data_IF_660159004831
#
_entry.id   IF_660159004831
#
_cell.length_a   1.000
_cell.length_b   1.000
_cell.length_c   1.000
_cell.angle_alpha   90.00
_cell.angle_beta   90.00
_cell.angle_gamma   90.00
#
_symmetry.space_group_name_H-M   'P 1'
#
loop_
_entity.id
_entity.type
_entity.pdbx_description
1 polymer ?
#
# COMPACT_ATOMS: atom_id res chain seq x y z
N UNK A 1 -13.53 25.53 20.44
CA UNK A 1 -13.16 24.62 21.50
C UNK A 1 -11.42 23.84 21.04
N UNK A 2 -10.26 24.15 21.84
CA UNK A 2 -9.29 23.67 21.80
C UNK A 2 -9.32 22.73 21.69
N UNK A 3 -9.10 21.96 20.44
CA UNK A 3 -8.44 20.23 20.68
C UNK A 3 -7.00 19.68 20.93
N UNK A 4 -7.44 19.80 21.92
CA UNK A 4 -6.36 19.27 23.00
C UNK A 4 -5.45 17.79 22.77
N UNK A 5 -4.89 17.71 21.57
CA UNK A 5 -4.17 17.05 21.57
C UNK A 5 -3.89 15.79 22.36
N UNK A 6 -4.07 14.41 21.91
CA UNK A 6 -3.29 13.63 23.36
C UNK A 6 -2.07 13.07 23.97
N UNK A 7 -1.75 13.43 24.93
CA UNK A 7 -0.54 13.02 26.11
C UNK A 7 -1.06 11.53 26.76
N UNK A 8 0.00 11.56 26.81
CA UNK A 8 -0.14 9.73 27.46
C UNK A 8 0.33 9.77 28.54
N UNK A 9 -0.19 9.66 29.75
CA UNK A 9 0.55 9.40 31.04
C UNK A 9 1.75 8.62 31.56
N UNK A 10 1.75 7.42 30.66
CA UNK A 10 2.80 6.49 30.84
C UNK A 10 4.24 7.13 30.40
N UNK A 11 4.60 7.87 29.88
CA UNK A 11 5.49 8.75 28.60
C UNK A 11 5.81 10.22 29.85
N UNK A 12 7.34 9.81 29.62
CA UNK A 12 7.29 11.59 30.20
C UNK A 12 6.43 12.53 29.23
N UNK A 13 6.40 13.50 29.78
CA UNK A 13 5.54 14.80 29.24
C UNK A 13 7.16 15.44 27.90
N UNK A 14 6.72 15.95 26.77
CA UNK A 14 7.12 16.17 25.64
C UNK A 14 8.26 17.49 25.68
N UNK A 15 9.08 17.04 25.93
CA UNK A 15 10.65 17.98 25.55
C UNK A 15 12.14 17.89 25.30
N UNK A 16 11.94 16.44 24.78
CA UNK A 16 13.40 16.32 23.73
C UNK A 16 13.10 16.85 22.78
N UNK A 17 14.89 17.35 22.44
CA UNK A 17 14.73 17.95 20.63
C UNK A 17 13.74 16.92 19.69
N UNK A 18 13.21 17.58 18.96
CA UNK A 18 12.37 16.95 17.78
C UNK A 18 11.02 16.02 18.15
N UNK A 19 10.71 15.94 19.53
CA UNK A 19 9.21 15.82 20.14
C UNK A 19 8.16 16.85 19.84
N UNK A 20 7.30 16.66 18.92
CA UNK A 20 6.02 17.03 19.34
C UNK A 20 5.26 17.77 20.72
N UNK A 21 4.76 18.24 20.79
CA UNK A 21 3.82 18.81 21.91
C UNK A 21 2.64 17.75 22.07
N UNK A 22 2.51 16.88 21.21
CA UNK A 22 0.88 15.87 21.60
C UNK A 22 1.44 15.16 20.63
N UNK A 23 1.25 13.58 20.68
CA UNK A 23 1.50 12.80 20.59
C UNK A 23 0.41 12.70 18.90
N UNK A 24 0.88 12.63 17.82
CA UNK A 24 0.79 13.15 16.58
C UNK A 24 -0.95 11.78 15.92
N UNK A 25 -0.64 10.90 16.27
CA UNK A 25 -1.33 9.29 16.39
C UNK A 25 -2.79 9.88 16.68
N UNK A 26 -2.77 10.79 17.80
CA UNK A 26 -3.89 10.62 18.21
C UNK A 26 -4.30 9.96 19.60
N UNK A 27 -3.54 8.73 19.72
CA UNK A 27 -3.36 7.14 20.53
C UNK A 27 -2.09 7.00 20.61
N UNK A 28 -1.86 6.61 22.02
CA UNK A 28 -0.41 5.93 22.18
C UNK A 28 -0.72 4.12 21.07
N UNK A 29 0.94 4.50 19.88
CA UNK A 29 0.46 3.09 19.32
C UNK A 29 0.32 1.75 19.93
N UNK A 30 0.21 0.73 19.36
CA UNK A 30 0.09 -0.46 20.38
C UNK A 30 1.64 -1.50 19.50
N UNK A 31 2.57 -1.70 20.74
CA UNK A 31 3.87 -2.51 20.51
C UNK A 31 3.74 -3.79 19.60
N UNK A 32 2.67 -4.73 20.60
CA UNK A 32 1.98 -5.66 19.93
C UNK A 32 1.44 -5.51 18.47
N UNK A 33 0.89 -4.32 17.92
CA UNK A 33 0.30 -4.24 16.89
C UNK A 33 1.74 -4.46 15.76
N UNK A 34 2.73 -3.41 16.36
CA UNK A 34 3.83 -3.22 15.37
C UNK A 34 4.81 -4.50 15.19
N UNK A 35 4.74 -5.20 16.18
CA UNK A 35 5.74 -6.53 15.99
C UNK A 35 4.93 -7.51 15.07
N UNK A 36 3.79 -7.37 15.52
CA UNK A 36 2.81 -8.80 14.28
C UNK A 36 3.06 -8.30 12.99
N UNK A 37 2.96 -6.67 12.97
CA UNK A 37 3.40 -6.09 11.16
C UNK A 37 4.34 -6.78 11.14
N UNK A 38 5.86 -6.48 12.26
CA UNK A 38 7.19 -7.01 11.38
C UNK A 38 7.33 -8.56 11.13
N UNK A 39 6.67 -9.35 11.89
CA UNK A 39 6.73 -10.31 11.57
C UNK A 39 6.06 -11.30 10.92
N UNK A 40 5.05 -10.92 10.58
CA UNK A 40 4.11 -11.29 9.40
C UNK A 40 4.79 -10.93 8.02
N UNK A 41 4.71 -9.38 8.17
CA UNK A 41 5.45 -8.98 6.54
C UNK A 41 7.16 -9.75 6.20
N UNK A 42 7.79 -9.86 7.69
CA UNK A 42 8.96 -10.65 7.63
C UNK A 42 8.96 -12.18 7.02
N UNK A 43 8.27 -12.65 7.53
CA UNK A 43 7.69 -14.65 7.17
C UNK A 43 7.00 -14.48 5.18
N UNK A 44 6.09 -13.48 5.06
CA UNK A 44 5.76 -13.37 4.32
C UNK A 44 7.02 -12.66 2.84
N UNK A 45 7.93 -11.99 3.08
CA UNK A 45 9.48 -11.50 2.43
C UNK A 45 9.89 -12.67 2.78
N UNK A 46 9.97 -13.41 3.15
CA UNK A 46 11.12 -14.81 3.16
C UNK A 46 10.39 -15.46 1.87
N UNK A 47 9.13 -15.81 2.70
CA UNK A 47 8.17 -16.58 1.47
C UNK A 47 7.85 -16.52 0.04
N UNK A 48 7.80 -14.76 -0.20
CA UNK A 48 7.97 -14.23 -1.43
C UNK A 48 9.54 -14.11 -2.23
N UNK A 49 10.24 -14.18 -1.67
CA UNK A 49 11.85 -13.91 -1.66
C UNK A 49 12.32 -15.11 -2.19
N UNK A 50 12.19 -16.90 -1.75
CA UNK A 50 12.20 -17.90 -2.06
C UNK A 50 11.22 -18.62 -3.27
N UNK A 51 10.04 -18.12 -3.27
CA UNK A 51 9.14 -18.26 -4.24
C UNK A 51 9.91 -17.39 -6.01
N UNK A 52 10.33 -15.91 -5.41
CA UNK A 52 11.29 -15.42 -6.40
C UNK A 52 12.40 -16.08 -6.84
N UNK A 53 13.27 -16.57 -6.29
CA UNK A 53 14.48 -17.34 -6.79
C UNK A 53 13.56 -18.89 -7.66
N UNK A 54 13.14 -19.46 -6.62
CA UNK A 54 12.43 -20.66 -7.30
C UNK A 54 12.21 -21.13 -8.65
N UNK A 55 10.94 -19.63 -9.15
CA UNK A 55 10.48 -19.39 -10.16
C UNK A 55 10.78 -18.39 -10.99
N UNK A 56 12.04 -17.82 -10.69
CA UNK A 56 12.87 -17.14 -11.49
C UNK A 56 11.69 -15.47 -11.70
N UNK A 57 10.85 -15.68 -11.18
CA UNK A 57 9.52 -14.31 -11.37
C UNK A 57 10.22 -13.16 -10.88
N UNK A 58 11.67 -12.33 -11.49
CA UNK A 58 11.89 -11.27 -11.05
C UNK A 58 10.91 -9.55 -11.31
N UNK A 59 10.31 -10.09 -12.46
CA UNK A 59 9.01 -9.11 -12.63
C UNK A 59 8.48 -8.84 -11.22
N UNK A 60 8.37 -9.84 -10.44
CA UNK A 60 7.58 -9.59 -9.22
C UNK A 60 8.33 -8.98 -8.31
N UNK A 61 9.38 -8.43 -8.33
CA UNK A 61 10.41 -8.03 -7.45
C UNK A 61 9.89 -6.87 -6.76
N UNK A 62 9.23 -6.06 -7.72
CA UNK A 62 8.29 -5.07 -6.76
C UNK A 62 7.48 -5.39 -5.51
N UNK A 63 7.03 -6.53 -5.62
CA UNK A 63 6.35 -6.73 -4.57
C UNK A 63 7.19 -7.15 -2.91
N UNK A 64 8.74 -7.82 -3.33
CA UNK A 64 9.34 -7.63 -2.29
C UNK A 64 10.03 -5.85 -1.45
N UNK A 65 10.02 -5.08 -2.09
CA UNK A 65 10.23 -3.52 -1.92
C UNK A 65 8.96 -3.09 -1.19
N UNK A 66 7.89 -3.18 -2.28
CA UNK A 66 6.92 -3.20 -0.71
C UNK A 66 6.89 -3.93 0.50
N UNK A 67 6.82 -4.99 0.86
CA UNK A 67 7.47 -5.74 1.92
C UNK A 67 8.43 -5.50 2.90
N UNK A 68 8.97 -4.88 2.61
CA UNK A 68 10.44 -4.20 2.84
C UNK A 68 9.86 -2.81 3.31
N UNK A 69 9.23 -2.06 2.74
CA UNK A 69 8.79 -0.73 2.82
C UNK A 69 8.40 -0.99 4.30
N UNK A 70 7.38 -2.20 4.30
CA UNK A 70 6.38 -2.48 5.44
C UNK A 70 6.88 -2.44 6.67
N UNK A 71 8.06 -3.33 6.69
CA UNK A 71 9.11 -3.67 7.90
C UNK A 71 9.64 -2.67 8.27
N UNK A 72 10.07 -1.81 7.48
CA UNK A 72 10.73 -0.47 7.80
C UNK A 72 9.54 0.32 9.06
N UNK A 73 8.50 0.13 8.25
CA UNK A 73 7.02 1.43 8.54
C UNK A 73 7.03 0.28 9.82
N UNK A 74 6.21 -0.89 10.33
CA UNK A 74 6.45 -1.21 11.69
C UNK A 74 7.64 -1.27 12.42
N UNK A 75 8.88 -1.28 12.18
CA UNK A 75 9.72 -1.08 13.35
C UNK A 75 9.41 0.22 13.26
N UNK A 76 9.87 0.90 12.88
CA UNK A 76 9.46 2.88 13.67
C UNK A 76 8.14 2.79 14.07
N UNK A 77 7.44 2.22 14.06
CA UNK A 77 5.93 2.39 14.74
C UNK A 77 6.35 1.42 16.11
N UNK A 78 6.90 0.75 15.91
CA UNK A 78 7.44 -0.73 17.36
C UNK A 78 8.08 0.75 18.27
N UNK A 79 9.05 1.32 17.41
CA UNK A 79 9.70 2.35 18.13
C UNK A 79 9.00 3.43 18.65
N UNK A 80 7.86 3.99 18.34
CA UNK A 80 6.98 4.98 18.58
C UNK A 80 6.29 4.50 19.79
N UNK A 81 5.72 3.33 19.57
CA UNK A 81 5.22 2.59 20.92
C UNK A 81 5.51 2.35 22.19
N UNK A 82 7.36 1.77 21.73
CA UNK A 82 8.13 1.68 22.96
C UNK A 82 8.60 2.45 23.57
N UNK A 83 9.53 3.71 22.66
CA UNK A 83 10.69 4.75 23.21
C UNK A 83 10.15 6.16 23.45
N UNK A 84 9.38 6.59 22.48
CA UNK A 84 8.83 7.37 22.39
C UNK A 84 7.48 8.09 21.53
N UNK A 85 6.52 8.33 22.09
CA UNK A 85 5.34 8.23 20.88
C UNK A 85 5.65 10.01 20.38
N UNK A 86 6.27 10.41 21.21
CA UNK A 86 6.38 12.31 20.64
C UNK A 86 7.01 12.82 19.74
N UNK A 87 8.13 11.52 19.88
CA UNK A 87 9.45 11.75 18.50
C UNK A 87 8.82 12.16 16.94
N UNK A 88 8.87 12.88 16.28
CA UNK A 88 8.24 13.49 14.95
C UNK A 88 9.31 11.96 13.75
N UNK A 89 9.85 12.28 14.00
CA UNK A 89 11.38 11.40 13.22
C UNK A 89 10.41 9.68 12.96
N UNK A 90 10.00 9.45 14.45
CA UNK A 90 9.54 7.87 14.01
C UNK A 90 8.48 8.25 13.56
N UNK A 91 7.54 8.83 13.11
CA UNK A 91 6.28 8.97 13.29
C UNK A 91 6.39 9.67 11.16
N UNK A 92 7.32 10.20 11.41
CA UNK A 92 7.33 10.61 9.85
C UNK A 92 8.03 9.81 8.69
N UNK A 93 8.95 9.00 9.44
CA UNK A 93 9.43 7.45 8.49
C UNK A 93 8.62 6.40 8.74
N UNK A 94 8.06 6.30 9.77
CA UNK A 94 6.79 5.40 9.40
C UNK A 94 5.31 5.41 8.64
N UNK A 95 5.02 6.96 8.45
CA UNK A 95 4.38 7.39 7.83
C UNK A 95 4.95 7.19 6.52
N UNK A 96 5.99 7.77 6.07
CA UNK A 96 6.64 7.68 4.64
C UNK A 96 6.34 6.39 3.79
N UNK A 97 6.95 5.28 4.74
CA UNK A 97 7.19 3.62 4.29
C UNK A 97 6.05 3.01 4.12
N UNK A 98 5.09 3.51 5.04
CA UNK A 98 3.80 2.92 5.30
C UNK A 98 3.07 3.57 3.79
N UNK A 99 2.90 4.61 3.56
CA UNK A 99 2.41 5.40 2.44
C UNK A 99 2.70 4.39 1.02
N UNK A 100 3.92 4.46 0.91
CA UNK A 100 4.97 4.74 -0.03
C UNK A 100 4.47 2.70 -0.66
N UNK A 101 4.75 1.82 0.97
CA UNK A 101 4.23 0.41 0.32
C UNK A 101 3.85 0.28 -0.79
N UNK A 102 2.30 0.67 -0.56
CA UNK A 102 1.55 0.15 -1.79
C UNK A 102 1.43 0.14 -3.29
N UNK A 103 2.59 1.44 -3.82
CA UNK A 103 2.46 1.73 -4.58
C UNK A 103 3.58 0.75 -5.51
N UNK A 104 4.30 0.04 -4.76
CA UNK A 104 5.30 -1.14 -5.59
C UNK A 104 4.25 -2.30 -5.23
N UNK A 105 3.36 -2.69 -4.13
CA UNK A 105 2.37 -3.59 -4.48
C UNK A 105 1.42 -3.64 -5.81
N UNK A 106 0.84 -2.34 -5.99
CA UNK A 106 -0.04 -2.22 -7.08
C UNK A 106 0.62 -2.11 -8.20
N UNK A 107 2.12 -1.38 -8.72
CA UNK A 107 2.86 -2.50 -9.67
C UNK A 107 3.08 -3.65 -9.74
N UNK A 108 3.37 -4.53 -8.82
CA UNK A 108 2.97 -5.93 -8.74
C UNK A 108 2.03 -6.39 -9.48
N UNK A 109 0.77 -6.18 -9.08
CA UNK A 109 -0.93 -6.13 -9.53
C UNK A 109 -0.86 -5.75 -10.88
N UNK A 110 -0.63 -4.72 -11.34
CA UNK A 110 -0.13 -4.30 -12.45
C UNK A 110 0.48 -5.64 -14.01
N UNK A 111 1.62 -5.69 -12.94
CA UNK A 111 2.47 -6.56 -13.93
C UNK A 111 1.32 -8.06 -14.07
N UNK A 112 1.16 -8.63 -12.83
CA UNK A 112 0.11 -9.54 -12.88
C UNK A 112 -0.66 -9.44 -14.39
N UNK A 113 -1.58 -8.44 -13.75
CA UNK A 113 -3.02 -8.40 -15.09
C UNK A 113 -2.13 -8.53 -16.79
N UNK A 114 -1.34 -7.53 -16.76
CA UNK A 114 -0.14 -7.56 -18.02
C UNK A 114 0.20 -8.61 -18.52
N UNK A 115 0.26 -10.00 -18.09
CA UNK A 115 1.12 -11.81 -17.93
C UNK A 115 -0.02 -11.91 -18.45
N UNK A 116 -1.46 -12.00 -17.08
CA UNK A 116 -2.09 -12.45 -17.34
C UNK A 116 -2.98 -12.27 -18.54
N UNK A 117 -3.06 -11.19 -19.94
CA UNK A 117 -3.31 -10.24 -20.53
C UNK A 117 -2.97 -11.20 -21.89
N UNK A 118 -1.32 -11.19 -21.39
CA UNK A 118 -0.84 -12.26 -22.49
C UNK A 118 -0.94 -13.16 -22.84
N UNK A 119 -1.01 -14.28 -21.43
CA UNK A 119 -1.26 -15.55 -21.95
C UNK A 119 -3.02 -15.55 -22.30
N UNK A 120 -3.80 -15.20 -21.84
CA UNK A 120 -5.16 -15.28 -22.38
C UNK A 120 -5.20 -14.45 -23.51
N UNK A 121 -4.37 -13.57 -24.28
CA UNK A 121 -4.75 -13.25 -25.71
C UNK A 121 -5.24 -11.54 -25.55
N UNK A 122 -4.53 -10.82 -26.42
CA UNK A 122 -4.99 -9.35 -26.28
C UNK A 122 -6.22 -8.89 -27.13
N UNK A 123 -6.80 -9.68 -27.87
CA UNK A 123 -8.23 -9.71 -28.34
C UNK A 123 -9.32 -9.10 -27.17
N UNK A 124 -8.83 -9.76 -25.73
CA UNK A 124 -9.93 -9.72 -24.53
C UNK A 124 -9.43 -8.32 -23.82
N UNK A 125 -8.77 -8.02 -23.90
CA UNK A 125 -8.06 -6.83 -23.57
C UNK A 125 -8.78 -5.67 -24.05
N UNK A 126 -9.28 -4.35 -23.04
CA UNK A 126 -9.69 -2.86 -23.85
C UNK A 126 -7.92 -1.92 -24.34
N UNK A 127 -7.31 -2.53 -23.52
CA UNK A 127 -6.21 -1.26 -23.67
C UNK A 127 -4.63 -2.69 -23.76
N UNK A 128 -3.66 -1.98 -24.49
CA UNK A 128 -2.36 -2.89 -24.27
C UNK A 128 -1.70 -3.14 -23.61
N UNK A 129 -1.67 -4.35 -22.95
CA UNK A 129 -0.68 -4.17 -21.23
C UNK A 129 0.43 -3.61 -21.09
N UNK A 130 1.09 -3.44 -21.69
CA UNK A 130 2.22 -2.55 -22.19
C UNK A 130 1.74 -0.67 -21.79
N UNK A 131 0.62 -0.60 -21.77
CA UNK A 131 0.47 0.95 -21.75
C UNK A 131 -0.70 0.89 -20.24
N UNK A 132 -1.32 -0.60 -20.11
CA UNK A 132 -1.77 -0.65 -18.69
C UNK A 132 -0.80 0.03 -17.28
N UNK A 133 0.41 -0.99 -18.08
CA UNK A 133 1.59 -0.66 -16.67
C UNK A 133 1.98 0.67 -16.49
N UNK A 134 2.10 1.34 -17.57
CA UNK A 134 3.25 2.59 -17.85
C UNK A 134 2.07 3.83 -17.08
N UNK A 135 0.35 3.48 -17.93
CA UNK A 135 -0.48 4.75 -17.12
C UNK A 135 -0.42 4.29 -15.77
N UNK A 136 -0.82 3.17 -15.37
CA UNK A 136 -1.19 3.47 -13.62
C UNK A 136 0.14 3.31 -12.85
N UNK A 137 1.21 3.03 -12.77
CA UNK A 137 2.77 3.16 -12.47
C UNK A 137 2.84 4.89 -12.24
N UNK A 138 2.52 4.96 -13.41
CA UNK A 138 3.03 6.83 -13.52
C UNK A 138 1.70 7.56 -12.77
N UNK A 139 0.55 7.37 -12.38
CA UNK A 139 -0.40 7.98 -12.20
C UNK A 139 0.06 7.42 -10.58
N UNK A 140 0.18 6.81 -10.08
CA UNK A 140 0.62 6.08 -8.78
C UNK A 140 1.62 6.82 -7.87
N UNK A 141 2.91 7.01 -9.05
CA UNK A 141 3.78 7.74 -8.35
C UNK A 141 3.56 9.10 -8.54
N UNK A 142 2.92 9.57 -9.21
CA UNK A 142 2.22 10.96 -9.55
C UNK A 142 1.59 11.31 -8.18
N UNK A 143 0.44 10.48 -7.74
CA UNK A 143 -0.16 10.74 -6.40
C UNK A 143 0.65 10.33 -5.59
N UNK A 144 1.65 9.28 -5.21
CA UNK A 144 2.10 9.60 -4.12
C UNK A 144 3.09 10.49 -3.83
N UNK A 145 4.24 11.53 -4.79
CA UNK A 145 4.75 12.36 -4.72
C UNK A 145 3.66 13.49 -3.98
N UNK A 146 2.18 13.94 -4.81
CA UNK A 146 1.12 14.92 -4.47
C UNK A 146 1.24 14.87 -2.40
N UNK A 147 1.05 13.15 -2.52
CA UNK A 147 1.14 12.81 -0.87
C UNK A 147 1.43 13.32 -0.17
N UNK A 148 2.62 12.63 -0.08
CA UNK A 148 4.42 13.18 0.19
C UNK A 148 4.41 14.66 0.58
N UNK A 149 4.22 15.25 -0.74
CA UNK A 149 3.81 17.08 -0.42
C UNK A 149 3.23 17.72 0.05
N UNK A 150 2.12 17.01 0.49
CA UNK A 150 1.03 17.71 1.50
C UNK A 150 1.20 17.03 2.55
N UNK A 151 1.93 16.19 3.14
CA UNK A 151 1.92 15.47 4.24
C UNK A 151 3.00 16.41 5.05
N UNK A 152 4.24 16.84 4.10
CA UNK A 152 5.16 17.89 4.39
C UNK A 152 5.10 18.84 4.90
N UNK A 153 3.98 19.53 3.90
CA UNK A 153 3.33 20.78 3.91
C UNK A 153 2.15 20.88 5.58
N UNK A 154 1.57 19.86 5.17
CA UNK A 154 1.01 20.12 6.84
C UNK A 154 1.94 20.22 8.35
N UNK A 155 3.19 19.02 7.70
CA UNK A 155 4.13 19.76 8.99
C UNK A 155 4.35 20.99 9.29
N UNK A 156 5.37 20.97 8.15
CA UNK A 156 5.75 22.77 8.17
C UNK A 156 4.57 23.31 8.77
N UNK A 157 3.19 23.47 7.98
CA UNK A 157 2.14 24.43 8.62
C UNK A 157 2.10 24.69 9.72
N UNK A 158 1.61 22.86 10.75
CA UNK A 158 1.57 21.99 12.12
C UNK A 158 2.98 23.27 12.73
N UNK A 159 4.00 22.68 12.47
CA UNK A 159 5.45 23.60 13.65
C UNK A 159 4.84 25.16 13.53
N UNK A 160 4.63 26.12 12.16
CA UNK A 160 4.52 27.41 12.53
C UNK A 160 3.17 27.51 12.70
N UNK A 161 2.61 26.98 13.47
CA UNK A 161 1.32 27.52 13.86
C UNK A 161 -0.15 28.03 13.12
N UNK A 162 0.43 27.75 11.67
CA UNK A 162 -0.39 28.21 10.67
C UNK A 162 -1.59 27.07 10.36
N UNK A 163 -2.70 27.53 9.63
CA UNK A 163 -3.37 26.52 9.09
C UNK A 163 -3.27 25.40 8.05
N UNK A 164 -3.35 24.05 8.69
CA UNK A 164 -3.42 23.03 7.81
C UNK A 164 -4.15 23.18 6.85
N UNK A 165 -5.20 23.46 6.14
CA UNK A 165 -6.45 23.28 5.83
C UNK A 165 -5.91 22.85 4.34
N UNK A 166 -5.48 24.12 4.01
CA UNK A 166 -4.29 24.03 2.17
C UNK A 166 -3.69 22.49 2.05
N UNK A 167 -3.18 22.22 3.17
CA UNK A 167 -2.09 21.42 2.80
C UNK A 167 -2.61 19.93 2.73
N UNK A 168 -3.66 20.11 4.04
CA UNK A 168 -4.52 18.83 4.08
C UNK A 168 -5.40 18.48 2.90
N UNK A 169 -5.93 19.37 1.98
CA UNK A 169 -6.70 19.36 0.49
C UNK A 169 -5.70 19.00 -0.68
N UNK A 170 -4.56 19.77 0.00
CA UNK A 170 -3.24 18.43 -1.16
C UNK A 170 -3.27 17.13 -1.09
N UNK A 171 -3.14 16.79 -0.17
CA UNK A 171 -2.93 15.57 0.15
C UNK A 171 -4.10 14.89 -0.07
N UNK A 172 -5.03 15.49 0.37
CA UNK A 172 -6.81 14.79 0.15
C UNK A 172 -6.98 14.56 -1.59
N UNK A 173 -6.44 15.44 -2.62
CA UNK A 173 -6.54 15.72 -3.64
C UNK A 173 -5.44 14.30 -3.89
N UNK A 174 -4.54 14.16 -3.85
CA UNK A 174 -3.71 12.82 -4.03
C UNK A 174 -4.23 11.40 -3.97
N UNK A 175 -4.41 11.24 -2.89
CA UNK A 175 -5.22 10.22 -2.15
C UNK A 175 -6.67 9.68 -3.28
N UNK A 176 -7.20 11.14 -3.32
CA UNK A 176 -8.71 10.82 -4.16
C UNK A 176 -8.37 10.38 -6.04
N UNK A 177 -6.76 10.92 -6.15
CA UNK A 177 -6.46 10.28 -7.62
C UNK A 177 -6.11 9.54 -7.77
N UNK A 178 -5.54 8.58 -6.40
CA UNK A 178 -4.92 7.49 -6.42
C UNK A 178 -6.00 6.68 -6.58
N UNK A 179 -6.99 6.82 -5.84
CA UNK A 179 -8.70 6.02 -5.23
C UNK A 179 -9.19 6.06 -7.01
N UNK A 180 -9.60 7.18 -7.54
CA UNK A 180 -9.72 6.98 -8.87
C UNK A 180 -9.05 6.17 -9.51
N UNK A 181 -8.05 6.40 -10.03
CA UNK A 181 -6.96 5.69 -10.68
C UNK A 181 -7.11 4.23 -11.15
N UNK A 182 -7.18 3.94 -9.82
CA UNK A 182 -7.55 2.31 -9.06
C UNK A 182 -8.94 2.11 -9.24
N UNK A 183 -9.75 2.45 -9.63
CA UNK A 183 -10.92 2.18 -9.72
C UNK A 183 -11.14 2.04 -11.00
N UNK A 184 -10.54 2.56 -11.55
CA UNK A 184 -10.46 2.20 -13.19
C UNK A 184 -9.79 1.42 -13.81
N UNK A 185 -8.91 0.66 -12.71
CA UNK A 185 -8.16 -0.11 -12.65
C UNK A 185 -8.43 -1.60 -12.25
N UNK A 186 -9.40 -1.42 -11.65
CA UNK A 186 -10.47 -2.96 -11.22
C UNK A 186 -11.77 -2.70 -12.01
N UNK A 187 -11.89 -1.86 -13.15
CA UNK A 187 -13.27 -1.87 -13.90
C UNK A 187 -12.42 -2.60 -15.05
N UNK A 188 -11.25 -2.28 -15.40
CA UNK A 188 -10.23 -2.58 -16.58
C UNK A 188 -10.36 -4.02 -16.42
N UNK A 189 -9.70 -4.73 -15.23
CA UNK A 189 -9.47 -6.05 -14.67
C UNK A 189 -10.83 -6.51 -14.79
N UNK A 190 -12.43 -6.37 -14.57
CA UNK A 190 -12.79 -6.72 -14.26
C UNK A 190 -13.86 -7.00 -15.99
N UNK A 191 -13.93 -6.30 -16.92
CA UNK A 191 -14.01 -6.39 -18.01
C UNK A 191 -13.24 -7.30 -19.21
N UNK A 192 -11.73 -7.09 -18.68
CA UNK A 192 -10.65 -8.39 -19.19
C UNK A 192 -11.43 -9.78 -18.53
N UNK A 193 -11.61 -9.60 -17.11
CA UNK A 193 -11.92 -11.33 -16.88
C UNK A 193 -13.10 -11.75 -17.24
N UNK A 194 -14.55 -10.72 -17.42
CA UNK A 194 -15.89 -11.15 -18.10
C UNK A 194 -15.69 -11.76 -19.45
N UNK A 195 -14.65 -11.22 -20.48
CA UNK A 195 -14.59 -11.49 -21.66
C UNK A 195 -13.84 -12.25 -22.48
N UNK A 196 -12.92 -12.54 -21.03
CA UNK A 196 -11.81 -13.44 -21.45
C UNK A 196 -11.87 -15.30 -20.62
N UNK A 197 -12.89 -15.02 -19.54
CA UNK A 197 -13.38 -16.33 -18.71
C UNK A 197 -12.93 -17.49 -18.68
N UNK A 198 -13.61 -17.80 -20.41
CA UNK A 198 -13.43 -19.41 -20.72
C UNK A 198 -11.98 -19.61 -21.14
N UNK A 199 -11.20 -18.62 -21.66
CA UNK A 199 -9.67 -19.21 -22.17
C UNK A 199 -8.88 -18.98 -21.04
N UNK A 200 -8.86 -17.98 -19.77
CA UNK A 200 -8.55 -17.50 -18.67
C UNK A 200 -8.66 -18.95 -17.84
N UNK A 201 -9.77 -19.55 -17.31
CA UNK A 201 -9.71 -20.85 -16.59
C UNK A 201 -9.00 -21.82 -17.70
N UNK A 202 -9.08 -21.50 -18.63
CA UNK A 202 -7.89 -22.79 -19.07
C UNK A 202 -6.45 -22.76 -18.77
N UNK A 203 -6.10 -21.58 -18.83
CA UNK A 203 -4.89 -21.78 -18.04
C UNK A 203 -4.10 -21.00 -16.92
N UNK A 204 -5.12 -20.94 -15.96
CA UNK A 204 -5.33 -19.98 -14.65
C UNK A 204 -6.23 -20.79 -13.77
N UNK A 205 -5.74 -21.29 -12.76
CA UNK A 205 -6.32 -21.94 -11.58
C UNK A 205 -7.55 -21.16 -11.39
N UNK A 206 -8.54 -21.97 -10.93
CA UNK A 206 -9.96 -20.94 -10.43
C UNK A 206 -9.25 -19.59 -8.77
N UNK A 207 -8.99 -21.22 -8.32
CA UNK A 207 -7.96 -20.27 -6.61
C UNK A 207 -7.11 -19.41 -6.86
N UNK A 208 -6.13 -19.06 -7.97
CA UNK A 208 -5.41 -18.31 -8.21
C UNK A 208 -6.10 -16.60 -8.91
N UNK A 209 -7.05 -17.20 -9.09
CA UNK A 209 -7.82 -15.75 -10.03
C UNK A 209 -8.43 -15.17 -8.90
N UNK A 210 -9.48 -16.15 -8.06
CA UNK A 210 -9.60 -15.57 -6.83
C UNK A 210 -9.04 -14.94 -5.46
N UNK A 211 -8.02 -15.51 -5.19
CA UNK A 211 -6.71 -15.25 -4.74
C UNK A 211 -6.39 -13.49 -5.35
N UNK A 212 -6.36 -13.35 -6.24
CA UNK A 212 -5.99 -12.13 -7.12
C UNK A 212 -6.87 -11.20 -7.00
N UNK A 213 -8.13 -11.44 -6.92
CA UNK A 213 -9.43 -10.88 -7.39
C UNK A 213 -9.64 -10.01 -6.04
N UNK A 214 -9.72 -11.21 -4.94
CA UNK A 214 -9.10 -10.89 -3.29
C UNK A 214 -8.38 -9.54 -3.14
N UNK A 215 -6.89 -9.67 -3.00
CA UNK A 215 -5.84 -9.42 -3.30
C UNK A 215 -6.15 -7.89 -3.69
N UNK A 216 -6.53 -7.51 -4.77
CA UNK A 216 -7.06 -6.05 -5.56
C UNK A 216 -7.84 -5.40 -4.79
N UNK A 217 -9.42 -6.20 -4.50
CA UNK A 217 -10.27 -5.80 -3.66
C UNK A 217 -9.58 -5.33 -2.40
N UNK A 218 -8.83 -5.75 -1.89
CA UNK A 218 -7.91 -5.69 -0.31
C UNK A 218 -7.07 -4.34 -0.75
N UNK A 219 -6.29 -4.21 -1.50
CA UNK A 219 -5.69 -3.07 -1.76
C UNK A 219 -6.82 -2.62 -1.28
N UNK A 220 -7.66 -1.89 -2.67
CA UNK A 220 -8.78 -1.02 -2.77
C UNK A 220 -9.29 -0.18 -1.34
N UNK A 221 -9.75 -1.36 -1.07
CA UNK A 221 -10.43 -1.19 0.44
C UNK A 221 -9.05 0.00 1.55
N UNK A 222 -8.05 -0.17 1.45
CA UNK A 222 -7.12 0.44 2.17
C UNK A 222 -6.75 1.83 1.68
N UNK A 223 -6.59 1.95 0.12
CA UNK A 223 -7.05 3.07 -0.36
C UNK A 223 -8.33 4.16 -0.17
N UNK A 224 -9.44 3.34 -0.45
CA UNK A 224 -10.42 3.98 0.43
C UNK A 224 -10.39 4.42 1.88
N UNK A 225 -9.65 3.61 2.52
CA UNK A 225 -9.64 3.96 3.57
C UNK A 225 -9.33 5.00 4.08
N UNK A 226 -7.70 5.34 3.50
CA UNK A 226 -6.85 6.51 3.62
C UNK A 226 -7.47 7.88 3.17
N UNK A 227 -8.41 7.76 2.00
CA UNK A 227 -8.87 9.31 1.83
C UNK A 227 -9.68 9.07 2.46
N UNK A 228 -10.58 7.84 3.13
CA UNK A 228 -11.85 8.75 4.41
C UNK A 228 -11.36 9.08 5.79
N UNK A 229 -9.53 8.58 6.08
CA UNK A 229 -9.14 8.99 7.26
C UNK A 229 -8.74 10.32 6.97
N UNK A 230 -7.83 10.69 6.00
CA UNK A 230 -6.91 12.02 5.55
C UNK A 230 -8.07 12.97 5.60
N UNK A 231 -9.88 12.66 4.92
CA UNK A 231 -11.14 13.45 4.70
C UNK A 231 -11.59 14.02 6.33
N UNK A 232 -11.19 13.18 7.22
CA UNK A 232 -12.09 13.60 8.41
C UNK A 232 -10.67 14.56 9.13
N UNK A 233 -9.76 14.86 8.40
CA UNK A 233 -8.58 15.20 9.11
C UNK A 233 -7.77 14.85 10.48
N UNK A 234 -6.94 15.36 11.21
CA UNK A 234 -5.82 14.88 12.06
C UNK A 234 -6.67 13.99 13.55
N UNK A 235 -7.53 14.81 13.85
CA UNK A 235 -8.46 14.49 14.79
C UNK A 235 -9.55 13.98 14.45
N UNK A 236 -9.64 13.34 13.42
CA UNK A 236 -10.72 12.72 13.16
C UNK A 236 -11.13 11.25 14.02
N UNK A 237 -12.03 10.73 13.89
CA UNK A 237 -12.27 9.17 14.37
C UNK A 237 -11.70 7.96 13.92
N UNK A 238 -11.51 7.99 13.15
CA UNK A 238 -10.80 7.01 11.98
C UNK A 238 -9.34 7.31 12.39
N UNK A 239 -9.00 8.61 12.45
CA UNK A 239 -7.38 8.64 12.71
C UNK A 239 -7.11 8.43 14.40
N UNK A 240 -7.68 8.48 15.31
CA UNK A 240 -7.60 8.75 16.50
C UNK A 240 -7.66 7.10 17.33
N UNK A 241 -8.39 6.51 16.47
CA UNK A 241 -8.78 4.96 17.35
C UNK A 241 -7.53 3.88 16.45
N UNK A 242 -7.07 2.92 17.13
CA UNK A 242 -5.89 2.16 16.19
C UNK A 242 -6.69 1.10 15.66
N UNK A 243 -8.10 0.99 16.65
CA UNK A 243 -8.47 -0.32 15.76
C UNK A 243 -8.81 0.03 14.31
N UNK A 244 -9.49 1.03 13.98
CA UNK A 244 -8.97 1.17 12.58
C UNK A 244 -8.12 1.10 11.55
N UNK A 245 -7.23 1.73 12.14
CA UNK A 245 -5.87 1.05 11.51
C UNK A 245 -5.48 -0.10 11.32
N UNK A 246 -5.74 -1.07 12.47
CA UNK A 246 -5.76 -2.25 12.67
C UNK A 246 -6.69 -3.16 11.60
N UNK A 247 -8.17 -3.04 11.62
CA UNK A 247 -8.47 -3.12 10.34
C UNK A 247 -8.35 -3.08 9.19
N UNK A 248 -8.11 -1.72 8.92
CA UNK A 248 -8.58 -1.29 7.51
C UNK A 248 -7.64 -0.63 6.67
N UNK A 249 -6.41 -0.52 7.47
CA UNK A 249 -5.27 -0.12 7.07
C UNK A 249 -3.90 -1.49 7.03
N UNK A 250 -3.91 -2.20 8.14
CA UNK A 250 -2.81 -3.48 8.36
C UNK A 250 -3.47 -4.62 7.63
N UNK A 251 -4.58 -4.91 8.31
CA UNK A 251 -5.45 -6.45 7.96
C UNK A 251 -5.41 -6.23 6.44
N UNK A 252 -5.88 -5.49 5.34
CA UNK A 252 -5.78 -6.08 4.47
C UNK A 252 -4.70 -6.22 3.21
N UNK A 253 -3.97 -5.39 3.63
CA UNK A 253 -2.79 -5.24 3.21
C UNK A 253 -1.86 -6.89 3.57
N UNK A 254 -1.85 -7.09 5.03
CA UNK A 254 -1.14 -8.41 5.44
C UNK A 254 -2.40 -9.62 4.42
N UNK A 255 -3.30 -9.56 4.12
CA UNK A 255 -4.26 -10.73 4.02
C UNK A 255 -4.06 -10.42 2.33
N UNK A 256 -3.71 -9.23 1.66
CA UNK A 256 -3.40 -9.54 0.22
C UNK A 256 -2.00 -10.01 0.13
N UNK A 257 -1.41 -9.45 0.43
CA UNK A 257 0.42 -10.15 0.91
C UNK A 257 0.18 -11.69 1.04
N UNK A 258 -0.13 -12.34 1.72
CA UNK A 258 -0.49 -13.68 2.09
C UNK A 258 -1.33 -14.29 1.24
N UNK A 259 -2.86 -14.05 0.50
CA UNK A 259 -2.99 -14.66 -0.56
C UNK A 259 -1.79 -14.26 -2.01
N UNK A 260 -1.22 -13.93 -1.81
CA UNK A 260 -0.54 -13.99 -3.35
C UNK A 260 0.87 -14.83 -2.91
N UNK A 261 1.13 -14.99 -1.48
CA UNK A 261 1.87 -15.69 -1.74
C UNK A 261 1.88 -16.99 -1.25
N UNK A 262 0.11 -17.36 -0.96
CA UNK A 262 -0.47 -18.60 -1.11
C UNK A 262 -0.72 -18.93 -2.48
N UNK A 263 -0.62 -18.32 -3.31
CA UNK A 263 -0.86 -18.64 -4.84
C UNK A 263 0.05 -17.77 -5.53
N UNK A 264 1.08 -18.00 -5.29
CA UNK A 264 2.00 -16.97 -6.12
C UNK A 264 1.88 -17.34 -7.77
N UNK A 265 2.19 -16.24 -8.58
CA UNK A 265 1.98 -15.81 -9.79
C UNK A 265 2.89 -16.97 -10.62
N UNK A 266 4.36 -16.94 -10.24
CA UNK A 266 5.31 -17.49 -10.78
C UNK A 266 4.93 -19.46 -10.80
N UNK A 267 3.84 -19.30 -9.66
CA UNK A 267 3.53 -21.30 -9.60
C UNK A 267 2.52 -21.39 -10.33
N UNK A 268 0.80 -20.15 -11.05
CA UNK A 268 0.02 -20.56 -11.04
C UNK A 268 -0.20 -20.19 -12.22
N UNK A 269 0.43 -19.03 -13.07
CA UNK A 269 0.73 -18.75 -14.67
C UNK A 269 1.96 -19.37 -15.28
N UNK A 270 1.70 -19.69 -16.30
CA UNK A 270 2.45 -20.43 -17.57
C UNK A 270 3.90 -19.45 -17.55
N UNK A 271 4.95 -20.07 -17.85
CA UNK A 271 6.66 -19.44 -17.41
C UNK A 271 6.67 -19.20 -19.45
N UNK A 272 6.11 -19.95 -20.54
CA UNK A 272 5.97 -18.95 -21.80
C UNK A 272 5.22 -17.37 -21.89
N UNK A 273 4.74 -17.63 -20.79
CA UNK A 273 4.18 -15.81 -21.39
C UNK A 273 5.34 -14.55 -20.04
N UNK A 274 5.95 -15.09 -19.45
CA UNK A 274 6.68 -14.32 -18.19
C UNK A 274 7.74 -14.01 -19.24
N UNK A 275 8.46 -14.42 -20.11
CA UNK A 275 9.56 -14.40 -20.46
C UNK A 275 9.23 -13.81 -21.39
N UNK A 276 8.10 -13.54 -22.40
CA UNK A 276 7.54 -12.41 -23.38
C UNK A 276 7.90 -11.16 -22.44
N UNK A 277 7.32 -10.94 -21.54
CA UNK A 277 7.81 -9.84 -20.87
C UNK A 277 8.82 -9.02 -20.39
N UNK A 278 9.66 -10.15 -19.93
CA UNK A 278 10.95 -9.51 -19.97
C UNK A 278 12.31 -9.25 -21.66
N UNK A 279 11.83 -9.87 -22.52
CA UNK A 279 12.29 -9.47 -23.48
C UNK A 279 11.68 -8.39 -24.00
N UNK A 280 10.55 -8.16 -23.93
CA UNK A 280 9.73 -6.80 -23.87
C UNK A 280 10.30 -5.70 -23.74
N UNK A 281 10.81 -5.84 -22.07
CA UNK A 281 11.33 -4.99 -21.35
C UNK A 281 12.47 -4.76 -21.89
N UNK A 282 13.62 -5.57 -22.38
CA UNK A 282 14.63 -4.82 -22.75
C UNK A 282 14.69 -4.51 -24.31
N UNK A 283 13.84 -4.08 -25.33
CA UNK A 283 13.52 -3.99 -26.21
C UNK A 283 12.82 -2.48 -25.99
#
# INVERSE_FOLDING_TARGET
MSQRGWIDPNFPPPGGDGDATIIIYGYTPSFALGVLGCVLFFIAGIAHGWQLFKWRTWWFSTMMVGIAFEIVGYVFRSFSARKNPYKVSYFVVQYFFIVVAPVFFAAAIYTVLSILINVTGRRYAPIKPKLILYIFITCDVVATIVQILGAALIGVASSNRKDTTTSNNILLGGLAFQAFTFLIFIILFAIFVFKARSELFRHVSKAFYASFAAAVLLFYLRVCFRLSETSEGLFGKLNTHEVYFGTLEFMPVVLAVWLLAAWHPGRCVPRVAADRVGDMERK
#
